data_IF_195642650856
#
_entry.id   IF_195642650856
#
_cell.length_a   1.000
_cell.length_b   1.000
_cell.length_c   1.000
_cell.angle_alpha   90.00
_cell.angle_beta   90.00
_cell.angle_gamma   90.00
#
_symmetry.space_group_name_H-M   'P 1'
#
loop_
_entity.id
_entity.type
_entity.pdbx_description
1 polymer ?
#
# COMPACT_ATOMS: atom_id res chain seq x y z
N UNK A 1 36.33 2.19 28.93
CA UNK A 1 35.36 2.46 27.45
C UNK A 1 34.22 2.90 27.89
N UNK A 2 33.37 4.08 28.66
CA UNK A 2 32.15 4.03 28.46
C UNK A 2 32.07 4.77 27.35
N UNK A 3 32.26 5.79 26.61
CA UNK A 3 31.80 6.02 25.66
C UNK A 3 31.36 5.01 24.26
N UNK A 4 31.85 3.58 24.37
CA UNK A 4 31.29 3.16 23.14
C UNK A 4 30.11 2.89 23.36
N UNK A 5 29.82 2.21 24.82
CA UNK A 5 28.42 1.72 25.49
C UNK A 5 27.16 2.84 25.11
N UNK A 6 27.88 3.89 25.64
CA UNK A 6 26.83 4.79 25.63
C UNK A 6 26.47 5.44 23.81
N UNK A 7 27.42 5.45 22.95
CA UNK A 7 27.09 5.41 21.71
C UNK A 7 26.30 4.51 20.95
N UNK A 8 26.52 2.90 21.20
CA UNK A 8 25.93 2.18 20.92
C UNK A 8 24.32 2.07 21.66
N UNK A 9 24.32 2.81 22.68
CA UNK A 9 22.46 2.52 23.78
C UNK A 9 21.94 3.74 22.36
N UNK A 10 22.72 5.14 22.31
CA UNK A 10 21.99 6.10 21.31
C UNK A 10 21.44 5.82 19.86
N UNK A 11 22.63 5.20 19.21
CA UNK A 11 22.46 4.18 18.30
C UNK A 11 21.15 3.73 18.01
N UNK A 12 21.18 2.47 19.04
CA UNK A 12 19.80 1.30 18.87
C UNK A 12 18.48 2.33 19.54
N UNK A 13 18.50 3.31 20.33
CA UNK A 13 17.60 4.11 20.89
C UNK A 13 16.98 4.59 19.75
N UNK A 14 17.61 5.88 18.83
CA UNK A 14 17.37 6.07 17.24
C UNK A 14 17.11 4.92 16.59
N UNK A 15 17.47 4.43 16.48
CA UNK A 15 16.76 3.16 15.35
C UNK A 15 15.51 2.30 15.44
N UNK A 16 15.37 2.72 17.02
CA UNK A 16 13.83 1.75 17.55
C UNK A 16 12.85 2.89 17.24
N UNK A 17 13.31 4.68 17.72
CA UNK A 17 12.39 5.19 17.11
C UNK A 17 12.25 5.07 15.97
N UNK A 18 12.85 5.34 15.00
CA UNK A 18 12.98 5.25 13.49
C UNK A 18 11.63 4.24 13.47
N UNK A 19 12.23 2.71 13.64
CA UNK A 19 11.53 1.93 13.26
C UNK A 19 9.82 2.10 13.87
N UNK A 20 9.63 2.70 15.32
CA UNK A 20 8.56 2.88 16.10
C UNK A 20 7.58 4.12 14.60
N UNK A 21 8.55 5.39 14.22
CA UNK A 21 7.81 5.70 13.63
C UNK A 21 7.40 5.79 12.21
N UNK A 22 7.88 4.59 11.70
CA UNK A 22 7.61 4.22 10.31
C UNK A 22 7.04 3.35 10.57
N UNK A 23 6.35 2.11 11.69
CA UNK A 23 5.35 1.30 11.76
C UNK A 23 4.06 1.82 11.94
N UNK A 24 3.95 3.45 12.69
CA UNK A 24 3.19 4.39 13.15
C UNK A 24 2.41 4.72 11.75
N UNK A 25 3.49 5.58 11.06
CA UNK A 25 3.28 5.85 9.84
C UNK A 25 2.64 5.40 8.75
N UNK A 26 2.65 3.84 8.95
CA UNK A 26 3.06 2.89 7.98
C UNK A 26 0.77 2.18 8.52
N UNK A 27 0.95 2.37 9.46
CA UNK A 27 -0.30 1.61 10.53
C UNK A 27 -1.60 3.11 10.29
N UNK A 28 -0.66 4.02 10.37
CA UNK A 28 -2.25 4.88 10.31
C UNK A 28 -2.58 5.40 8.80
N UNK A 29 -1.69 5.31 8.20
CA UNK A 29 -2.09 5.44 6.57
C UNK A 29 -2.72 4.59 5.97
N UNK A 30 -2.61 3.50 6.33
CA UNK A 30 -3.56 2.25 6.00
C UNK A 30 -4.66 2.44 6.52
N UNK A 31 -5.16 2.45 8.12
CA UNK A 31 -6.03 2.74 8.80
C UNK A 31 -7.16 4.34 7.65
N UNK A 32 -6.15 5.29 7.69
CA UNK A 32 -7.06 6.48 7.20
C UNK A 32 -7.17 5.73 5.47
N UNK A 33 -6.53 4.81 4.79
CA UNK A 33 -7.25 4.70 3.43
C UNK A 33 -8.28 3.71 3.26
N UNK A 34 -8.07 3.11 5.10
CA UNK A 34 -9.44 1.92 5.01
C UNK A 34 -10.78 3.18 5.09
N UNK A 35 -10.69 3.98 5.94
CA UNK A 35 -12.03 4.62 6.46
C UNK A 35 -12.84 3.67 7.19
N UNK A 36 -12.57 2.45 7.05
CA UNK A 36 -13.74 1.41 7.26
C UNK A 36 -14.13 1.12 6.32
N UNK A 37 -14.03 1.14 5.11
CA UNK A 37 -14.65 0.52 4.20
C UNK A 37 -13.43 -0.82 3.38
N UNK A 38 -13.88 -1.98 2.90
CA UNK A 38 -13.38 -3.16 2.76
C UNK A 38 -12.57 -3.11 1.84
N UNK A 39 -11.11 -3.54 2.40
CA UNK A 39 -9.53 -3.42 1.55
C UNK A 39 -9.17 -4.86 1.28
N UNK A 40 -8.83 -4.59 0.14
CA UNK A 40 -8.70 -6.31 -0.92
C UNK A 40 -7.53 -6.41 -1.15
N UNK A 41 -6.61 -7.62 -1.62
CA UNK A 41 -5.14 -7.43 -2.14
C UNK A 41 -5.62 -7.90 -3.29
N UNK A 42 -5.17 -7.16 -4.35
CA UNK A 42 -5.45 -7.07 -5.78
C UNK A 42 -4.21 -6.24 -6.23
N UNK A 43 -3.73 -7.40 -7.85
CA UNK A 43 -2.59 -7.34 -8.67
C UNK A 43 -3.28 -6.42 -9.74
N UNK A 44 -2.60 -5.10 -9.97
CA UNK A 44 -3.14 -4.64 -11.05
C UNK A 44 -1.81 -4.75 -12.46
N UNK A 45 -2.38 -4.71 -13.64
CA UNK A 45 -1.49 -4.52 -14.55
C UNK A 45 -2.23 -3.89 -15.73
N UNK A 46 -1.35 -2.85 -15.90
CA UNK A 46 -2.31 -1.74 -17.19
C UNK A 46 -2.26 -2.09 -18.35
N UNK A 47 -1.12 -2.58 -18.43
CA UNK A 47 -0.97 -3.07 -19.65
C UNK A 47 0.11 -5.13 -20.68
N UNK A 48 -0.31 -5.32 -21.06
CA UNK A 48 -0.14 -6.59 -21.46
C UNK A 48 1.40 -6.78 -21.06
N UNK A 49 2.18 -5.91 -21.11
CA UNK A 49 3.55 -5.73 -21.40
C UNK A 49 4.06 -5.00 -20.15
N UNK A 50 2.87 -5.12 -19.25
CA UNK A 50 3.54 -4.21 -17.68
C UNK A 50 3.85 -5.35 -16.34
N UNK A 51 4.05 -4.66 -15.40
CA UNK A 51 4.72 -6.31 -14.66
C UNK A 51 3.63 -5.87 -14.22
N UNK A 52 3.11 -7.03 -13.08
CA UNK A 52 1.88 -7.15 -12.00
C UNK A 52 2.52 -6.40 -11.04
N UNK A 53 1.54 -5.08 -10.95
CA UNK A 53 1.98 -4.22 -9.12
C UNK A 53 0.85 -4.99 -8.54
N UNK A 54 1.38 -5.67 -7.34
CA UNK A 54 0.55 -5.73 -5.71
C UNK A 54 0.12 -4.56 -5.49
N UNK A 55 -0.98 -4.28 -4.78
CA UNK A 55 -1.41 -3.18 -4.37
C UNK A 55 -2.94 -3.82 -3.29
N UNK A 56 -3.40 -2.90 -2.92
CA UNK A 56 -4.55 -2.49 -1.83
C UNK A 56 -5.50 -2.01 -3.11
N UNK A 57 -6.61 -2.47 -3.31
CA UNK A 57 -7.79 -2.17 -3.47
C UNK A 57 -9.22 -1.50 -2.52
N UNK A 58 -9.52 -0.39 -2.87
CA UNK A 58 -10.67 -0.15 -1.39
C UNK A 58 -11.89 -0.12 -2.65
N UNK A 59 -12.94 -0.75 -2.18
CA UNK A 59 -14.18 -0.53 -2.78
C UNK A 59 -14.96 0.64 -2.28
N UNK A 60 -14.45 1.96 -2.40
CA UNK A 60 -15.68 2.97 -2.13
C UNK A 60 -17.22 2.97 -2.10
N UNK A 61 -18.01 4.01 -2.12
CA UNK A 61 -19.12 3.83 -2.96
C UNK A 61 -19.66 4.31 -4.09
N UNK A 62 -18.93 5.55 -4.16
CA UNK A 62 -18.56 6.27 -5.72
C UNK A 62 -17.61 5.51 -6.49
N UNK A 63 -16.47 5.39 -6.24
CA UNK A 63 -14.89 4.91 -6.75
C UNK A 63 -14.25 3.21 -5.91
N UNK A 64 -14.25 3.18 -7.18
CA UNK A 64 -13.01 1.62 -6.43
C UNK A 64 -11.40 2.76 -6.78
N UNK A 65 -10.87 2.55 -6.05
CA UNK A 65 -9.47 2.99 -5.87
C UNK A 65 -8.79 2.36 -5.49
N UNK A 66 -7.37 1.91 -6.20
CA UNK A 66 -6.08 0.81 -6.21
C UNK A 66 -5.05 1.79 -5.59
N UNK A 67 -4.75 1.47 -4.50
CA UNK A 67 -3.38 1.77 -3.61
C UNK A 67 -2.29 0.82 -4.00
N UNK A 68 -0.76 1.65 -4.15
CA UNK A 68 0.14 0.88 -3.98
C UNK A 68 0.81 0.15 -2.65
N UNK A 69 0.83 -1.26 -2.75
CA UNK A 69 1.58 -2.28 -1.00
C UNK A 69 2.45 -1.13 -0.61
N UNK A 70 3.41 -1.02 -1.25
CA UNK A 70 4.67 -0.31 -0.85
C UNK A 70 4.97 1.35 -1.40
N UNK A 71 5.22 1.71 -0.19
CA UNK A 71 5.81 3.43 -0.49
C UNK A 71 4.87 4.44 0.84
N UNK A 72 5.41 5.43 1.16
CA UNK A 72 5.12 6.32 2.07
C UNK A 72 3.95 7.35 0.79
N UNK A 73 3.09 6.91 0.06
CA UNK A 73 2.21 8.06 -0.50
C UNK A 73 0.64 7.48 -0.51
N UNK A 74 0.00 8.21 0.26
CA UNK A 74 -1.57 8.09 0.59
C UNK A 74 -2.71 8.23 -0.63
N UNK A 75 -1.82 8.70 -1.35
CA UNK A 75 -3.05 9.07 -2.46
C UNK A 75 -3.38 7.51 -3.39
N UNK A 76 -4.29 7.80 -4.03
CA UNK A 76 -4.43 6.12 -4.96
C UNK A 76 -4.18 6.66 -5.97
N UNK A 77 -3.12 5.23 -6.83
CA UNK A 77 -2.44 5.72 -7.72
C UNK A 77 -3.13 6.23 -8.92
N UNK A 78 -4.57 4.75 -8.95
CA UNK A 78 -5.69 4.51 -9.84
C UNK A 78 -7.00 5.20 -9.22
N UNK A 79 -7.98 5.80 -9.84
CA UNK A 79 -9.26 6.17 -9.34
C UNK A 79 -10.03 5.53 -10.69
N UNK A 80 -10.94 4.76 -10.45
CA UNK A 80 -11.90 4.35 -11.44
C UNK A 80 -13.25 4.78 -10.84
N UNK A 81 -14.20 6.29 -11.03
CA UNK A 81 -15.51 6.12 -10.94
C UNK A 81 -16.12 4.98 -11.39
N UNK A 82 -17.28 4.30 -10.32
CA UNK A 82 -18.14 3.49 -10.51
C UNK A 82 -18.93 2.96 -11.73
N UNK A 83 -19.30 4.38 -11.48
CA UNK A 83 -20.44 5.00 -13.12
C UNK A 83 -19.50 4.47 -14.27
N UNK A 84 -18.46 4.98 -14.54
CA UNK A 84 -17.65 4.68 -15.75
C UNK A 84 -16.83 3.37 -15.62
N UNK A 85 -16.93 2.76 -14.60
CA UNK A 85 -16.24 1.34 -14.75
C UNK A 85 -17.08 0.56 -15.82
N UNK A 86 -16.42 0.29 -17.00
CA UNK A 86 -16.97 -1.28 -17.64
C UNK A 86 -16.14 -2.05 -17.32
N UNK A 87 -16.36 -3.23 -16.77
CA UNK A 87 -16.19 -4.35 -16.38
C UNK A 87 -16.56 -5.38 -17.91
N UNK A 88 -15.56 -6.15 -18.64
CA UNK A 88 -15.49 -7.28 -19.77
C UNK A 88 -15.66 -8.45 -19.17
N UNK A 89 -16.08 -9.37 -20.13
CA UNK A 89 -15.72 -10.68 -19.59
C UNK A 89 -14.41 -11.13 -19.09
N UNK A 90 -14.70 -11.94 -18.38
CA UNK A 90 -12.88 -12.58 -17.85
C UNK A 90 -12.38 -13.44 -18.74
N UNK A 91 -11.13 -13.31 -19.58
CA UNK A 91 -10.70 -14.31 -20.05
C UNK A 91 -10.13 -15.25 -19.32
N UNK A 92 -10.14 -17.17 -20.01
CA UNK A 92 -9.89 -17.78 -19.39
C UNK A 92 -7.52 -17.44 -19.11
N UNK A 93 -7.17 -17.50 -18.02
CA UNK A 93 -6.00 -17.59 -17.60
C UNK A 93 -5.07 -18.89 -18.76
N UNK A 94 -4.57 -18.70 -19.49
CA UNK A 94 -4.20 -20.02 -19.94
C UNK A 94 -2.11 -19.50 -19.69
N UNK A 95 -2.33 -20.41 -18.17
CA UNK A 95 -1.13 -20.30 -17.94
C UNK A 95 0.13 -21.02 -18.69
N UNK A 96 1.06 -20.22 -19.32
CA UNK A 96 2.51 -20.97 -20.12
C UNK A 96 3.06 -21.07 -19.50
#
# INVERSE_FOLDING_TARGET
MPSVLVSTEIVIGTLLVVAVVVLATTYLRRRYIAKGLPLTLCGLRCTQTDRWRLGLIRFGDNALEWHTLGGVSVRPKHLWLRQRLILDAPELLVGR
#
